data_IF_344306972048
#
_entry.id   IF_344306972048
#
_cell.length_a   1.000
_cell.length_b   1.000
_cell.length_c   1.000
_cell.angle_alpha   90.00
_cell.angle_beta   90.00
_cell.angle_gamma   90.00
#
_symmetry.space_group_name_H-M   'P 1'
#
loop_
_entity.id
_entity.type
_entity.pdbx_description
1 polymer ?
#
# COMPACT_ATOMS: atom_id res chain seq x y z
N UNK A 1 -27.42 14.32 15.48
CA UNK A 1 -26.23 13.47 14.31
C UNK A 1 -25.29 14.79 15.27
N UNK A 2 -24.41 13.91 15.99
CA UNK A 2 -23.04 14.77 16.40
C UNK A 2 -22.29 14.23 15.51
N UNK A 3 -21.39 15.22 15.18
CA UNK A 3 -20.23 14.67 13.61
C UNK A 3 -19.01 14.54 14.67
N UNK A 4 -18.74 13.18 14.11
CA UNK A 4 -17.27 12.92 15.52
C UNK A 4 -16.42 13.77 15.42
N UNK A 5 -16.54 14.53 17.07
CA UNK A 5 -15.01 15.11 16.54
C UNK A 5 -13.62 14.64 16.62
N UNK A 6 -13.03 14.74 15.62
CA UNK A 6 -11.96 13.75 15.11
C UNK A 6 -11.08 13.89 15.91
N UNK A 7 -10.29 13.15 17.08
CA UNK A 7 -9.74 13.15 17.73
C UNK A 7 -8.18 14.73 17.48
N UNK A 8 -8.38 15.08 18.36
CA UNK A 8 -7.32 16.66 17.84
C UNK A 8 -6.05 15.99 18.04
N UNK A 9 -5.37 16.26 16.81
CA UNK A 9 -4.01 15.55 16.60
C UNK A 9 -2.84 16.23 18.06
N UNK A 10 -2.14 15.18 18.29
CA UNK A 10 -1.34 15.77 19.06
C UNK A 10 -0.54 16.90 18.38
N UNK A 11 -0.57 17.90 19.16
CA UNK A 11 0.19 19.55 18.82
C UNK A 11 1.85 19.13 18.47
N UNK A 12 1.39 18.99 17.04
CA UNK A 12 2.96 18.61 16.20
C UNK A 12 4.31 19.39 16.66
N UNK A 13 5.31 19.01 17.63
CA UNK A 13 6.33 19.43 17.82
C UNK A 13 6.76 20.68 17.05
N UNK A 14 6.75 21.81 17.81
CA UNK A 14 7.23 23.13 17.09
C UNK A 14 8.76 23.05 16.07
N UNK A 15 9.49 22.23 16.22
CA UNK A 15 10.24 21.94 15.85
C UNK A 15 10.39 21.11 13.95
N UNK A 16 9.18 21.00 13.83
CA UNK A 16 8.38 20.74 12.67
C UNK A 16 7.61 21.39 11.80
N UNK A 17 7.46 22.55 12.93
CA UNK A 17 6.03 23.11 11.76
C UNK A 17 7.06 24.48 10.50
N UNK A 18 7.90 24.38 10.46
CA UNK A 18 8.65 24.53 9.09
C UNK A 18 8.79 23.44 7.81
N UNK A 19 8.54 22.28 8.62
CA UNK A 19 8.55 21.08 7.49
C UNK A 19 7.21 20.51 7.03
N UNK A 20 6.22 21.11 8.11
CA UNK A 20 4.83 20.95 7.70
C UNK A 20 4.34 22.29 6.96
N UNK A 21 4.62 23.53 7.42
CA UNK A 21 4.02 24.27 6.34
C UNK A 21 4.87 24.10 4.99
N UNK A 22 6.29 23.84 4.64
CA UNK A 22 6.39 23.31 3.47
C UNK A 22 6.23 22.07 2.79
N UNK A 23 5.27 21.41 3.30
CA UNK A 23 4.93 20.37 3.14
C UNK A 23 3.05 20.42 2.24
N UNK A 24 2.63 21.64 3.23
CA UNK A 24 1.37 21.92 2.99
C UNK A 24 1.56 22.96 1.38
N UNK A 25 2.96 23.79 1.25
CA UNK A 25 2.92 24.64 0.52
C UNK A 25 3.32 24.14 -0.70
N UNK A 26 3.87 22.43 -0.59
CA UNK A 26 4.23 21.67 -1.78
C UNK A 26 2.69 21.23 -2.29
N UNK A 27 1.85 20.86 -1.29
CA UNK A 27 0.57 20.37 -2.14
C UNK A 27 -0.27 21.97 -3.07
N UNK A 28 -0.16 22.28 -2.15
CA UNK A 28 -1.20 23.50 -2.76
C UNK A 28 -0.22 24.57 -4.23
N UNK A 29 1.03 24.30 -4.29
CA UNK A 29 1.90 24.69 -5.23
C UNK A 29 2.66 23.72 -6.54
N UNK A 30 2.35 22.54 -6.20
CA UNK A 30 3.04 21.67 -6.91
C UNK A 30 4.76 21.94 -6.75
N UNK A 31 5.25 22.48 -5.79
CA UNK A 31 6.72 22.60 -5.57
C UNK A 31 7.16 20.98 -5.27
N UNK A 32 8.93 21.25 -5.10
CA UNK A 32 9.82 20.53 -4.47
C UNK A 32 9.51 19.89 -3.29
N UNK A 33 9.60 18.70 -2.72
CA UNK A 33 9.68 18.24 -1.47
C UNK A 33 10.43 18.49 -0.56
N UNK A 34 10.15 19.44 0.73
CA UNK A 34 10.49 20.13 2.14
C UNK A 34 11.72 19.37 2.28
N UNK A 35 12.83 19.71 2.40
CA UNK A 35 14.28 19.29 3.28
C UNK A 35 13.88 18.68 4.47
N UNK A 36 12.88 19.52 5.24
CA UNK A 36 12.80 18.67 6.18
C UNK A 36 11.44 17.46 6.54
N UNK A 37 11.08 17.12 5.48
CA UNK A 37 10.35 16.32 5.16
C UNK A 37 10.72 14.97 6.22
N UNK A 38 11.66 14.47 5.88
CA UNK A 38 12.74 13.61 6.82
C UNK A 38 12.84 13.06 8.05
N UNK A 39 13.22 14.24 8.73
CA UNK A 39 13.20 14.49 9.88
C UNK A 39 11.80 14.11 10.86
N UNK A 40 10.71 14.78 10.12
CA UNK A 40 9.38 14.61 10.58
C UNK A 40 8.78 13.18 10.51
N UNK A 41 9.65 12.03 8.85
CA UNK A 41 9.18 11.18 8.68
C UNK A 41 9.98 9.53 10.07
N UNK A 42 11.16 10.24 10.08
CA UNK A 42 11.56 9.80 11.54
C UNK A 42 11.18 10.16 12.65
N UNK A 43 10.80 11.12 12.97
CA UNK A 43 10.22 11.18 14.20
C UNK A 43 9.14 10.30 14.39
N UNK A 44 7.98 10.69 13.11
CA UNK A 44 6.76 9.96 13.49
C UNK A 44 6.76 7.99 13.80
N UNK A 45 8.48 7.58 12.86
CA UNK A 45 8.48 6.37 13.08
C UNK A 45 8.85 6.18 14.44
N UNK A 46 9.68 7.34 15.53
CA UNK A 46 10.07 6.92 16.53
C UNK A 46 8.87 7.32 17.95
N UNK A 47 9.35 8.72 18.14
CA UNK A 47 9.22 9.50 18.90
C UNK A 47 7.13 9.93 19.12
N UNK A 48 7.12 9.79 17.66
CA UNK A 48 5.62 10.05 17.36
C UNK A 48 5.11 8.87 16.94
N UNK A 49 5.06 8.24 17.74
CA UNK A 49 4.50 6.67 16.54
C UNK A 49 3.37 6.41 17.19
N UNK A 50 3.06 6.41 18.47
CA UNK A 50 1.23 6.72 19.37
C UNK A 50 0.70 7.91 18.42
N UNK A 51 1.19 9.11 18.02
CA UNK A 51 0.39 9.85 17.60
C UNK A 51 0.02 10.06 16.04
N UNK A 52 1.05 9.30 15.16
CA UNK A 52 0.76 8.65 13.88
C UNK A 52 -0.36 7.54 13.71
N UNK A 53 -0.55 6.74 15.03
CA UNK A 53 -1.45 5.41 14.73
C UNK A 53 -2.28 6.10 15.66
N UNK A 54 -2.54 6.79 16.39
CA UNK A 54 -4.10 7.67 17.47
C UNK A 54 -4.76 8.30 15.91
N UNK A 55 -3.64 9.05 15.30
CA UNK A 55 -4.78 10.47 14.18
C UNK A 55 -5.29 9.44 13.00
N UNK A 56 -5.24 8.22 13.20
CA UNK A 56 -6.20 7.59 12.40
C UNK A 56 -6.93 6.20 13.10
N UNK A 57 -8.17 6.66 13.50
CA UNK A 57 -8.95 4.97 14.45
C UNK A 57 -9.38 3.96 13.42
N UNK A 58 -9.41 4.15 12.43
CA UNK A 58 -9.83 2.74 11.49
C UNK A 58 -8.84 2.77 10.49
N UNK A 59 -7.66 2.08 10.38
CA UNK A 59 -6.96 1.30 9.99
C UNK A 59 -7.82 1.03 8.58
N UNK A 60 -7.20 1.09 7.47
CA UNK A 60 -7.73 0.05 6.50
C UNK A 60 -6.29 -0.50 6.04
N UNK A 61 -6.63 -1.57 5.86
CA UNK A 61 -4.92 -2.47 5.25
C UNK A 61 -4.89 -3.15 3.48
N UNK A 62 -4.09 -2.85 3.11
CA UNK A 62 -4.33 -3.05 1.73
C UNK A 62 -3.28 -3.73 1.30
N UNK A 63 -3.49 -5.21 0.52
CA UNK A 63 -2.34 -6.11 0.08
C UNK A 63 -1.51 -5.05 -0.89
N UNK A 64 -0.66 -6.16 -0.99
CA UNK A 64 0.50 -5.04 -1.72
C UNK A 64 0.76 -5.84 -3.08
N UNK A 65 -0.39 -5.76 -4.18
CA UNK A 65 -0.61 -6.70 -5.08
C UNK A 65 0.73 -6.57 -6.00
N UNK A 66 0.96 -5.55 -6.52
CA UNK A 66 2.31 -5.39 -7.37
C UNK A 66 3.50 -6.45 -6.50
N UNK A 67 3.79 -6.41 -5.21
CA UNK A 67 5.01 -7.52 -4.95
C UNK A 67 4.55 -8.71 -4.72
N UNK A 68 3.17 -8.42 -4.48
CA UNK A 68 2.32 -10.08 -4.08
C UNK A 68 2.25 -11.07 -5.28
N UNK A 69 2.14 -10.38 -6.24
CA UNK A 69 1.86 -11.32 -7.49
C UNK A 69 3.16 -11.87 -8.17
N UNK A 70 4.28 -11.22 -7.80
CA UNK A 70 5.74 -11.94 -8.42
C UNK A 70 6.18 -13.59 -7.68
N UNK A 71 5.72 -13.81 -6.55
CA UNK A 71 5.44 -15.27 -6.00
C UNK A 71 4.31 -15.78 -6.18
N UNK A 72 3.28 -15.27 -6.37
CA UNK A 72 1.64 -16.11 -6.17
C UNK A 72 1.13 -16.69 -7.65
N UNK A 73 1.62 -15.34 -8.65
CA UNK A 73 0.92 -15.61 -9.87
C UNK A 73 1.87 -16.06 -10.86
N UNK A 74 1.44 -17.64 -10.98
CA UNK A 74 2.48 -18.32 -11.75
C UNK A 74 1.84 -19.39 -12.54
N UNK A 75 1.61 -20.08 -13.64
CA UNK A 75 1.30 -21.02 -13.90
C UNK A 75 1.86 -22.64 -13.58
N UNK A 76 3.08 -22.08 -12.72
CA UNK A 76 3.61 -23.23 -11.81
C UNK A 76 2.77 -23.36 -10.54
N UNK A 77 3.17 -22.28 -10.39
CA UNK A 77 2.50 -22.28 -8.77
C UNK A 77 0.60 -22.64 -8.73
N UNK A 78 0.18 -22.40 -10.22
CA UNK A 78 -0.93 -22.68 -10.05
C UNK A 78 -1.33 -24.52 -10.08
N UNK A 79 -0.26 -24.53 -10.64
CA UNK A 79 -0.55 -26.41 -11.06
C UNK A 79 -0.03 -27.08 -9.96
N UNK A 80 0.99 -27.24 -9.29
CA UNK A 80 1.60 -27.17 -7.71
C UNK A 80 0.41 -27.00 -6.68
N UNK A 81 -0.63 -26.10 -6.99
CA UNK A 81 -1.33 -26.08 -5.95
C UNK A 81 -2.31 -27.15 -6.08
N UNK A 82 -2.94 -26.74 -7.68
CA UNK A 82 -4.43 -27.20 -7.78
C UNK A 82 -3.79 -29.43 -7.94
N UNK A 83 -2.95 -29.15 -8.13
CA UNK A 83 -2.18 -30.83 -8.38
C UNK A 83 -2.70 -31.28 -10.03
N UNK A 84 -2.20 -30.31 -10.69
CA UNK A 84 -2.53 -30.21 -12.34
C UNK A 84 -1.32 -31.01 -12.88
N UNK A 85 -1.59 -31.50 -13.77
CA UNK A 85 -0.88 -32.61 -14.71
C UNK A 85 -0.49 -31.56 -15.28
N UNK A 86 1.45 -31.93 -15.96
CA UNK A 86 2.07 -30.97 -16.99
C UNK A 86 1.19 -30.94 -18.34
N UNK A 87 0.41 -32.20 -18.61
CA UNK A 87 -0.34 -32.17 -19.74
C UNK A 87 -1.43 -31.30 -20.00
N UNK A 88 -1.90 -30.83 -19.19
CA UNK A 88 -3.36 -29.94 -18.84
C UNK A 88 -2.65 -28.63 -19.13
N UNK A 89 -3.55 -27.91 -20.13
CA UNK A 89 -3.26 -26.78 -20.20
C UNK A 89 -4.53 -26.15 -19.84
N UNK A 90 -3.79 -24.89 -19.22
CA UNK A 90 -3.99 -23.90 -17.94
C UNK A 90 -4.55 -22.68 -19.23
N UNK A 91 -6.18 -22.17 -18.67
CA UNK A 91 -6.77 -21.67 -19.30
C UNK A 91 -6.80 -20.48 -18.07
N UNK A 92 -7.31 -19.36 -18.62
CA UNK A 92 -7.14 -17.60 -18.74
C UNK A 92 -8.49 -18.05 -17.66
N UNK A 93 -8.85 -18.80 -17.17
CA UNK A 93 -10.19 -18.82 -16.35
C UNK A 93 -10.02 -19.40 -14.96
N UNK A 94 -8.78 -20.93 -15.17
CA UNK A 94 -8.40 -21.07 -14.10
C UNK A 94 -7.43 -20.46 -13.19
N UNK A 95 -6.39 -19.05 -14.31
CA UNK A 95 -6.23 -18.45 -13.54
C UNK A 95 -6.40 -17.33 -12.67
N UNK A 96 -7.88 -16.47 -13.39
CA UNK A 96 -8.71 -16.04 -12.58
C UNK A 96 -9.24 -16.44 -11.14
N UNK A 97 -9.63 -17.78 -11.35
CA UNK A 97 -10.45 -18.58 -10.37
C UNK A 97 -9.34 -18.69 -9.19
N UNK A 98 -8.17 -19.04 -9.64
CA UNK A 98 -6.83 -18.96 -8.60
C UNK A 98 -6.59 -18.01 -8.18
N UNK A 99 -6.28 -16.83 -8.78
CA UNK A 99 -6.05 -15.28 -8.85
C UNK A 99 -6.99 -14.82 -7.19
N UNK A 100 -8.24 -15.03 -7.60
CA UNK A 100 -9.42 -15.12 -6.78
C UNK A 100 -9.04 -15.40 -5.42
N UNK A 101 -9.20 -16.80 -5.44
CA UNK A 101 -9.13 -17.50 -3.89
C UNK A 101 -7.91 -17.15 -3.44
N UNK A 102 -6.80 -17.11 -4.12
CA UNK A 102 -5.74 -16.68 -3.23
C UNK A 102 -5.40 -14.95 -2.93
N UNK A 103 -6.44 -14.36 -3.43
CA UNK A 103 -6.53 -12.59 -3.15
C UNK A 103 -7.66 -12.64 -1.91
N UNK A 104 -8.14 -13.97 -1.68
CA UNK A 104 -9.13 -13.47 -0.64
C UNK A 104 -8.49 -14.23 0.74
N UNK A 105 -7.98 -15.58 0.63
CA UNK A 105 -7.18 -15.63 1.23
C UNK A 105 -5.89 -14.85 2.12
N UNK A 106 -5.34 -14.61 1.05
CA UNK A 106 -4.61 -13.32 1.91
C UNK A 106 -5.15 -12.09 2.65
N UNK A 107 -6.42 -11.41 2.34
CA UNK A 107 -6.85 -10.95 2.87
C UNK A 107 -7.43 -11.19 3.91
N UNK A 108 -8.03 -12.80 4.02
CA UNK A 108 -8.62 -13.05 5.31
C UNK A 108 -7.79 -13.71 6.35
N UNK A 109 -6.54 -13.65 5.87
CA UNK A 109 -5.68 -14.41 6.89
C UNK A 109 -4.12 -13.61 6.74
N UNK A 110 -4.67 -11.91 6.77
CA UNK A 110 -3.72 -11.04 6.80
C UNK A 110 -2.86 -11.42 8.12
N UNK A 111 -1.25 -11.00 7.96
CA UNK A 111 -0.59 -10.95 9.33
C UNK A 111 -0.03 -9.53 9.23
N UNK A 112 -0.32 -8.57 8.25
CA UNK A 112 0.46 -7.43 8.19
C UNK A 112 1.72 -7.24 7.09
N UNK A 113 2.44 -8.32 6.77
CA UNK A 113 3.95 -8.59 6.05
C UNK A 113 3.44 -8.07 4.40
N UNK A 114 2.89 -9.18 3.89
CA UNK A 114 1.89 -8.46 2.66
C UNK A 114 1.40 -8.08 2.68
N UNK A 115 0.32 -7.32 3.91
CA UNK A 115 -0.91 -6.01 4.00
C UNK A 115 -0.53 -5.40 4.93
N UNK A 116 0.48 -4.60 4.18
CA UNK A 116 0.51 -3.46 5.51
C UNK A 116 -0.89 -2.62 5.94
N UNK A 117 -0.79 -1.88 6.96
CA UNK A 117 -1.62 -1.31 7.16
C UNK A 117 -1.74 0.05 6.62
N UNK A 118 -2.82 1.22 6.46
CA UNK A 118 -2.51 2.39 5.76
C UNK A 118 -2.80 3.62 6.75
N UNK A 119 -1.99 4.41 6.56
CA UNK A 119 -1.93 5.39 7.88
C UNK A 119 -1.55 6.98 6.97
N UNK A 120 -2.50 7.41 7.99
CA UNK A 120 -2.04 8.88 7.27
C UNK A 120 -1.86 9.59 8.80
N UNK A 121 -1.09 11.12 8.66
CA UNK A 121 -0.81 11.84 9.88
C UNK A 121 -1.36 13.41 8.77
N UNK A 122 -2.62 14.22 9.79
CA UNK A 122 -3.01 14.53 9.16
C UNK A 122 -1.64 16.34 9.54
N UNK A 123 -1.51 17.20 8.82
CA UNK A 123 -0.81 18.51 9.00
C UNK A 123 -1.45 19.53 8.79
N UNK A 124 -1.39 20.64 9.87
CA UNK A 124 -2.35 21.58 9.85
C UNK A 124 -1.92 23.50 10.38
N UNK A 125 -1.94 24.37 9.25
CA UNK A 125 -1.18 25.33 9.50
C UNK A 125 -2.18 26.39 10.26
N UNK A 126 -1.58 27.18 10.97
CA UNK A 126 -2.14 28.25 11.68
C UNK A 126 -3.57 29.07 10.98
N UNK A 127 -3.12 29.03 9.74
CA UNK A 127 -4.35 29.65 8.94
C UNK A 127 -5.56 28.59 8.17
N UNK A 128 -5.33 27.48 8.96
CA UNK A 128 -6.34 26.67 8.56
C UNK A 128 -5.99 25.44 7.00
N UNK A 129 -4.67 25.91 6.15
CA UNK A 129 -4.39 25.10 5.48
C UNK A 129 -3.83 23.77 5.76
N UNK A 130 -4.50 22.54 5.33
CA UNK A 130 -4.32 21.07 5.90
C UNK A 130 -4.10 20.53 4.45
N UNK A 131 -3.01 19.49 5.01
CA UNK A 131 -2.54 18.22 4.30
C UNK A 131 -2.37 16.86 4.84
N UNK A 132 -1.66 15.82 4.08
CA UNK A 132 -1.87 14.43 4.93
C UNK A 132 -0.31 14.28 4.81
N UNK A 133 0.07 13.74 5.38
CA UNK A 133 1.12 12.92 5.58
C UNK A 133 1.07 11.44 5.34
N UNK A 134 0.85 10.24 4.16
CA UNK A 134 0.79 9.47 4.47
C UNK A 134 1.62 8.18 4.16
N UNK A 135 1.53 6.80 4.54
CA UNK A 135 2.39 5.75 4.96
C UNK A 135 2.01 4.40 4.66
N UNK A 136 2.13 3.22 4.84
CA UNK A 136 1.88 2.21 4.89
C UNK A 136 3.07 1.51 6.08
N UNK A 137 2.15 0.63 6.70
CA UNK A 137 3.16 0.18 8.13
C UNK A 137 2.92 -1.34 7.95
N UNK A 138 4.73 -2.10 6.87
CA UNK A 138 4.55 -3.32 7.00
C UNK A 138 5.01 -4.31 8.96
N UNK A 139 4.32 -4.95 9.06
CA UNK A 139 4.55 -5.68 10.21
C UNK A 139 5.63 -7.06 9.81
N UNK A 140 6.80 -7.18 10.20
CA UNK A 140 7.59 -8.42 9.92
C UNK A 140 8.36 -8.82 11.43
N UNK A 141 7.82 -9.68 11.69
CA UNK A 141 7.61 -9.96 13.45
C UNK A 141 7.26 -9.24 14.22
N UNK A 142 8.11 -8.43 14.71
CA UNK A 142 7.86 -7.44 16.08
C UNK A 142 8.32 -6.05 15.50
N UNK A 143 8.83 -6.36 14.53
CA UNK A 143 8.89 -4.33 13.84
C UNK A 143 7.73 -4.23 13.05
N UNK A 144 7.77 -2.86 12.69
CA UNK A 144 6.84 -1.83 12.49
C UNK A 144 7.20 -0.79 11.40
N UNK A 145 7.44 -1.57 10.15
CA UNK A 145 8.31 -0.53 9.31
C UNK A 145 7.23 0.25 8.86
N UNK A 146 7.91 1.57 8.57
CA UNK A 146 6.66 3.19 7.91
C UNK A 146 7.25 2.69 6.68
N UNK A 147 6.81 2.71 5.07
CA UNK A 147 6.77 3.08 3.74
C UNK A 147 6.18 4.41 3.57
N UNK A 148 6.77 5.67 3.71
CA UNK A 148 6.30 6.71 3.42
C UNK A 148 5.87 7.21 1.52
N UNK A 149 4.90 7.53 1.50
CA UNK A 149 4.33 7.95 0.08
C UNK A 149 4.68 9.01 -0.36
N UNK A 150 4.56 9.92 0.65
CA UNK A 150 5.03 11.27 0.57
C UNK A 150 3.58 12.17 1.17
N UNK A 151 3.27 13.54 0.88
CA UNK A 151 2.76 14.32 1.29
C UNK A 151 0.89 14.56 0.44
N UNK A 152 -0.50 14.63 0.86
CA UNK A 152 -0.88 14.42 0.04
C UNK A 152 -2.06 15.57 0.63
N UNK A 153 -3.04 16.05 -0.46
CA UNK A 153 -3.97 17.16 -0.28
C UNK A 153 -5.09 16.55 0.50
N UNK A 154 -5.85 15.28 0.77
CA UNK A 154 -6.30 14.38 1.23
C UNK A 154 -6.36 13.13 0.96
N UNK A 155 -7.21 12.06 1.68
CA UNK A 155 -7.36 10.82 1.74
C UNK A 155 -7.84 10.02 0.23
N UNK A 156 -8.45 10.99 -0.20
CA UNK A 156 -8.84 9.96 -1.84
C UNK A 156 -7.50 10.39 -2.13
N UNK A 157 -6.84 11.64 -2.37
CA UNK A 157 -5.57 11.66 -3.21
C UNK A 157 -4.53 10.54 -2.63
N UNK A 158 -4.57 10.05 -1.16
CA UNK A 158 -3.69 9.25 -0.95
C UNK A 158 -3.95 7.67 -1.48
N UNK A 159 -5.15 7.47 -1.20
CA UNK A 159 -5.38 6.18 -1.73
C UNK A 159 -5.81 6.33 -3.15
N UNK A 160 -5.92 7.20 -4.09
CA UNK A 160 -5.72 6.80 -5.33
C UNK A 160 -4.38 6.75 -6.13
N UNK A 161 -3.30 7.34 -5.09
CA UNK A 161 -1.96 7.05 -4.94
C UNK A 161 -1.79 5.36 -4.83
N UNK A 162 -1.88 4.83 -3.83
CA UNK A 162 -1.83 3.52 -3.53
C UNK A 162 -2.14 2.44 -4.41
N UNK A 163 -3.38 2.88 -5.11
CA UNK A 163 -3.95 2.09 -5.74
C UNK A 163 -3.15 2.37 -6.91
N UNK A 164 -2.77 3.45 -7.86
CA UNK A 164 -1.73 3.31 -8.83
C UNK A 164 -0.71 2.88 -8.30
N UNK A 165 -0.15 2.88 -7.63
CA UNK A 165 1.07 1.95 -7.06
C UNK A 165 1.05 0.45 -6.65
N UNK A 166 0.10 -0.09 -6.94
CA UNK A 166 -0.43 -1.41 -7.20
C UNK A 166 -0.52 -2.28 -5.61
N UNK A 167 -1.46 -1.10 -4.84
CA UNK A 167 -1.89 -1.29 -3.57
C UNK A 167 -3.85 -1.75 -3.91
N UNK A 168 -3.86 -3.22 -3.54
CA UNK A 168 -5.55 -3.49 -3.40
C UNK A 168 -5.96 -3.15 -2.11
N UNK A 169 -6.97 -2.73 -1.80
CA UNK A 169 -7.60 -2.62 -0.33
C UNK A 169 -8.26 -3.73 0.00
N UNK A 170 -8.35 -4.00 0.64
CA UNK A 170 -8.79 -5.50 1.43
C UNK A 170 -10.65 -4.91 1.17
N UNK A 171 -10.94 -3.84 1.60
CA UNK A 171 -12.48 -4.11 1.03
C UNK A 171 -12.99 -3.98 -0.32
N UNK A 172 -11.77 -4.07 -1.33
CA UNK A 172 -11.76 -3.60 -2.56
C UNK A 172 -11.54 -5.31 -3.39
N UNK A 173 -11.14 -6.10 -2.81
CA UNK A 173 -10.60 -7.67 -2.68
C UNK A 173 -11.59 -8.10 -3.84
N UNK A 174 -12.69 -8.07 -3.38
CA UNK A 174 -13.73 -8.90 -4.03
C UNK A 174 -14.18 -8.23 -5.44
N UNK A 175 -13.71 -6.53 -6.08
CA UNK A 175 -14.50 -5.79 -6.76
C UNK A 175 -13.59 -6.01 -7.83
N UNK A 176 -12.17 -6.61 -7.64
CA UNK A 176 -10.81 -6.67 -8.58
C UNK A 176 -11.21 -7.59 -9.82
N UNK A 177 -11.42 -7.13 -11.40
CA UNK A 177 -12.13 -7.13 -12.01
C UNK A 177 -10.85 -8.54 -12.73
N UNK A 178 -11.24 -9.39 -14.03
CA UNK A 178 -10.93 -11.01 -14.59
C UNK A 178 -9.38 -10.16 -15.26
N UNK A 179 -9.76 -9.25 -16.44
CA UNK A 179 -9.02 -8.68 -17.20
C UNK A 179 -8.03 -8.12 -16.07
N UNK A 180 -8.01 -7.13 -14.99
CA UNK A 180 -7.19 -6.80 -14.12
C UNK A 180 -6.06 -7.55 -13.41
N UNK A 181 -7.02 -9.15 -13.23
CA UNK A 181 -6.00 -10.88 -12.82
C UNK A 181 -5.15 -11.02 -14.08
N UNK A 182 -5.61 -11.16 -15.14
CA UNK A 182 -4.79 -11.72 -15.91
C UNK A 182 -3.57 -10.61 -16.46
N UNK A 183 -3.77 -9.45 -16.46
CA UNK A 183 -2.57 -8.27 -16.63
C UNK A 183 -1.47 -8.61 -15.34
N UNK A 184 -2.09 -8.94 -14.32
CA UNK A 184 -1.26 -9.38 -13.46
C UNK A 184 -0.56 -10.68 -13.49
N UNK A 185 -1.31 -11.40 -14.16
CA UNK A 185 -0.18 -12.27 -14.26
C UNK A 185 0.60 -12.52 -15.74
N UNK A 186 0.39 -11.71 -16.36
CA UNK A 186 1.23 -11.26 -18.10
C UNK A 186 2.30 -10.30 -17.65
N UNK A 187 2.82 -9.67 -16.90
CA UNK A 187 3.86 -9.25 -16.29
C UNK A 187 4.92 -10.05 -15.88
N UNK A 188 4.78 -10.97 -14.95
CA UNK A 188 5.46 -11.99 -14.95
C UNK A 188 6.21 -12.58 -15.64
N UNK A 189 5.41 -13.09 -17.19
CA UNK A 189 6.16 -13.92 -18.26
C UNK A 189 6.59 -12.82 -19.04
N UNK A 190 7.05 -11.55 -18.71
CA UNK A 190 7.82 -10.10 -19.27
C UNK A 190 9.40 -10.23 -18.86
N UNK A 191 9.07 -11.07 -17.72
CA UNK A 191 10.48 -11.00 -16.39
C UNK A 191 11.16 -11.90 -16.46
N UNK A 192 10.92 -13.04 -17.20
CA UNK A 192 11.32 -14.45 -17.20
C UNK A 192 12.12 -14.33 -18.50
N UNK A 193 13.52 -14.07 -18.62
CA UNK A 193 13.87 -14.49 -19.53
C UNK A 193 14.46 -15.87 -20.17
N UNK A 194 13.58 -16.11 -21.31
CA UNK A 194 14.17 -17.79 -22.02
C UNK A 194 14.89 -17.78 -21.70
N UNK A 195 15.54 -18.89 -20.60
CA UNK A 195 16.53 -20.06 -20.51
C UNK A 195 16.75 -20.66 -21.96
N UNK A 196 17.86 -20.50 -22.44
CA UNK A 196 18.07 -20.52 -23.55
C UNK A 196 18.69 -22.38 -23.12
N UNK A 197 18.25 -23.32 -23.71
CA UNK A 197 18.36 -24.87 -23.33
C UNK A 197 19.76 -24.53 -23.91
N UNK A 198 20.72 -25.31 -23.46
CA UNK A 198 22.01 -25.86 -23.74
C UNK A 198 21.35 -27.04 -25.03
N UNK A 199 22.59 -26.40 -26.12
CA UNK A 199 22.50 -26.71 -27.48
C UNK A 199 23.45 -28.17 -27.42
N UNK A 200 23.13 -29.28 -28.06
CA UNK A 200 23.43 -31.04 -27.97
C UNK A 200 25.16 -30.65 -27.88
#
# INVERSE_FOLDING_TARGET
MTVPIAPIPSELPKRFWKARDAAIEQVLSNSGLPAGLADLQEWLATDGWDDLLAAWINEDVALNLKQWVTYKFSDSTLRDTDGLDEAEAITDRMRVDFARAAISYAVENSEGDDSPSVHSFPIEREDGARAILGCTVEIRGHDHIPQWHGVFADKDAFYRHLRSAGFLFHSEANAIGGAEILALWDFEKKKTPKRKKPSP
#
